data_IF_351684744762
#
_entry.id   IF_351684744762
#
_cell.length_a   1.000
_cell.length_b   1.000
_cell.length_c   1.000
_cell.angle_alpha   90.00
_cell.angle_beta   90.00
_cell.angle_gamma   90.00
#
_symmetry.space_group_name_H-M   'P 1'
#
loop_
_entity.id
_entity.type
_entity.pdbx_description
1 polymer ?
#
# COMPACT_ATOMS: atom_id res chain seq x y z
N UNK A 1 26.12 -0.86 -31.11
CA UNK A 1 26.89 -1.06 -30.16
C UNK A 1 26.32 -1.96 -28.95
N UNK A 2 25.48 -2.77 -28.66
CA UNK A 2 25.30 -4.10 -28.81
C UNK A 2 26.26 -4.74 -27.44
N UNK A 3 25.11 -5.05 -26.23
CA UNK A 3 25.40 -5.97 -25.11
C UNK A 3 26.45 -6.30 -24.53
N UNK A 4 25.68 -5.63 -23.02
CA UNK A 4 26.69 -6.53 -21.83
C UNK A 4 25.61 -6.87 -20.86
N UNK A 5 24.37 -7.61 -20.91
CA UNK A 5 23.99 -7.97 -19.98
C UNK A 5 24.78 -9.31 -19.86
N UNK A 6 25.15 -10.08 -18.45
CA UNK A 6 25.75 -11.21 -18.67
C UNK A 6 24.49 -12.36 -18.90
N UNK A 7 24.41 -13.08 -19.98
CA UNK A 7 23.46 -13.90 -20.31
C UNK A 7 22.95 -15.07 -19.62
N UNK A 8 21.53 -14.79 -18.92
CA UNK A 8 20.94 -15.69 -18.40
C UNK A 8 20.13 -16.77 -18.80
N UNK A 9 21.04 -17.64 -19.64
CA UNK A 9 20.68 -19.20 -20.39
C UNK A 9 19.96 -19.47 -19.02
N UNK A 10 19.12 -20.57 -18.85
CA UNK A 10 18.18 -21.39 -18.62
C UNK A 10 18.74 -22.68 -19.19
N UNK A 11 19.09 -24.06 -18.77
CA UNK A 11 19.08 -24.84 -19.43
C UNK A 11 17.60 -25.71 -19.84
N UNK A 12 17.23 -26.18 -21.11
CA UNK A 12 16.27 -27.27 -21.29
C UNK A 12 16.43 -28.36 -20.62
N UNK A 13 14.74 -29.12 -20.47
CA UNK A 13 15.82 -30.33 -19.80
C UNK A 13 15.02 -31.47 -21.14
N UNK A 14 16.30 -32.46 -21.16
CA UNK A 14 16.33 -33.46 -22.18
C UNK A 14 15.16 -34.69 -21.61
N UNK A 15 14.43 -34.08 -22.86
CA UNK A 15 13.49 -35.45 -23.67
C UNK A 15 13.91 -37.03 -23.73
N UNK A 16 13.78 -38.07 -22.68
CA UNK A 16 14.53 -39.18 -22.74
C UNK A 16 13.21 -40.32 -23.13
N UNK A 17 13.16 -40.42 -24.56
CA UNK A 17 11.83 -41.16 -25.60
C UNK A 17 12.74 -42.65 -25.27
N UNK A 18 12.20 -43.44 -24.81
CA UNK A 18 11.91 -44.94 -25.33
C UNK A 18 11.11 -45.45 -25.11
N UNK A 19 10.10 -45.70 -26.22
CA UNK A 19 9.14 -46.79 -26.89
C UNK A 19 9.61 -47.98 -27.17
N UNK A 20 9.16 -49.35 -26.73
CA UNK A 20 8.21 -50.63 -28.03
C UNK A 20 7.30 -51.26 -27.28
N UNK A 21 6.57 -51.79 -28.00
CA UNK A 21 5.47 -52.33 -27.97
C UNK A 21 6.17 -53.90 -27.38
N UNK A 22 5.17 -54.66 -26.26
CA UNK A 22 4.61 -56.36 -26.24
C UNK A 22 3.57 -57.01 -26.48
N UNK A 23 3.21 -57.29 -27.62
CA UNK A 23 1.85 -58.07 -27.95
C UNK A 23 1.57 -59.12 -26.97
N UNK A 24 -0.34 -58.75 -27.31
CA UNK A 24 -1.12 -59.94 -26.46
C UNK A 24 -0.91 -61.89 -27.13
N UNK A 25 -0.93 -62.55 -26.44
CA UNK A 25 -1.44 -63.48 -26.37
C UNK A 25 -3.49 -63.58 -25.96
N UNK A 26 -4.10 -63.72 -27.08
CA UNK A 26 -5.54 -64.13 -27.28
C UNK A 26 -6.06 -65.16 -26.17
N UNK A 27 -6.64 -64.75 -24.89
CA UNK A 27 -7.44 -66.10 -24.38
C UNK A 27 -8.85 -66.17 -24.19
N UNK A 28 -9.77 -67.13 -24.41
CA UNK A 28 -11.63 -67.49 -25.16
C UNK A 28 -12.50 -67.12 -23.93
N UNK A 29 -13.12 -66.50 -24.68
CA UNK A 29 -14.41 -65.55 -23.58
C UNK A 29 -15.03 -66.73 -22.66
N UNK A 30 -15.29 -66.62 -21.48
CA UNK A 30 -16.04 -67.03 -21.17
C UNK A 30 -17.29 -65.99 -20.13
N UNK A 31 -18.54 -66.31 -20.65
CA UNK A 31 -19.14 -65.24 -20.70
C UNK A 31 -19.85 -65.99 -18.91
N UNK A 32 -19.28 -65.23 -17.75
CA UNK A 32 -20.44 -65.25 -16.63
C UNK A 32 -21.16 -64.46 -16.25
N UNK A 33 -22.31 -64.36 -15.77
CA UNK A 33 -23.43 -63.73 -15.65
C UNK A 33 -23.54 -62.27 -15.01
N UNK A 34 -24.15 -61.64 -15.92
CA UNK A 34 -24.16 -60.02 -15.56
C UNK A 34 -24.83 -59.46 -14.07
N UNK A 35 -24.08 -59.71 -12.82
CA UNK A 35 -24.07 -58.77 -11.84
C UNK A 35 -24.31 -57.16 -12.33
N UNK A 36 -25.70 -57.25 -11.89
CA UNK A 36 -25.94 -55.64 -12.08
C UNK A 36 -25.13 -55.10 -10.65
N UNK A 37 -24.42 -54.19 -11.14
CA UNK A 37 -23.71 -53.61 -10.37
C UNK A 37 -24.55 -52.44 -9.90
N UNK A 38 -24.95 -52.36 -8.12
CA UNK A 38 -25.50 -51.44 -7.80
C UNK A 38 -24.98 -50.03 -7.96
N UNK A 39 -24.99 -49.09 -8.94
CA UNK A 39 -24.13 -48.31 -8.92
C UNK A 39 -24.42 -46.62 -8.81
N UNK A 40 -25.71 -46.43 -8.79
CA UNK A 40 -26.64 -45.32 -8.44
C UNK A 40 -26.81 -44.65 -7.14
N UNK A 41 -26.97 -45.30 -6.10
CA UNK A 41 -27.19 -44.71 -4.55
C UNK A 41 -26.29 -44.42 -3.74
N UNK A 42 -25.04 -44.43 -3.72
CA UNK A 42 -23.95 -43.90 -3.20
C UNK A 42 -23.53 -43.11 -3.81
N UNK A 43 -23.28 -42.58 -5.11
CA UNK A 43 -22.56 -41.76 -5.57
C UNK A 43 -23.66 -40.14 -5.29
N UNK A 44 -24.79 -40.22 -5.59
CA UNK A 44 -24.97 -39.04 -5.09
C UNK A 44 -25.09 -38.72 -3.74
N UNK A 45 -24.33 -39.62 -3.06
CA UNK A 45 -24.64 -39.33 -1.32
C UNK A 45 -23.18 -38.97 -1.33
N UNK A 46 -22.64 -39.11 -1.66
CA UNK A 46 -20.80 -39.03 -1.69
C UNK A 46 -20.85 -37.84 -2.00
N UNK A 47 -20.92 -37.73 -3.01
CA UNK A 47 -21.10 -36.12 -3.73
C UNK A 47 -21.77 -34.88 -3.00
N UNK A 48 -23.11 -35.03 -2.42
CA UNK A 48 -23.53 -33.94 -1.19
C UNK A 48 -23.06 -34.18 -0.16
N UNK A 49 -21.92 -35.17 0.13
CA UNK A 49 -21.40 -35.00 1.63
C UNK A 49 -19.82 -34.57 1.60
N UNK A 50 -19.56 -34.54 0.30
CA UNK A 50 -18.13 -33.47 -0.11
C UNK A 50 -19.12 -32.05 -0.39
N UNK A 51 -20.21 -31.51 -0.72
CA UNK A 51 -20.58 -30.43 -1.14
C UNK A 51 -20.70 -29.71 0.37
N UNK A 52 -21.83 -30.41 1.65
CA UNK A 52 -21.54 -30.58 3.20
C UNK A 52 -20.19 -29.79 3.45
N UNK A 53 -19.32 -30.51 3.11
CA UNK A 53 -17.88 -30.27 3.60
C UNK A 53 -17.19 -28.91 3.09
N UNK A 54 -17.47 -28.62 1.97
CA UNK A 54 -17.35 -27.56 1.62
C UNK A 54 -17.90 -26.27 2.06
N UNK A 55 -19.14 -26.72 2.36
CA UNK A 55 -19.95 -25.74 3.14
C UNK A 55 -19.36 -25.26 4.50
N UNK A 56 -19.00 -26.53 5.17
CA UNK A 56 -18.41 -26.49 6.47
C UNK A 56 -16.92 -25.50 6.50
N UNK A 57 -16.60 -25.18 5.66
CA UNK A 57 -14.99 -24.91 5.47
C UNK A 57 -15.19 -23.39 4.59
N UNK A 58 -16.51 -23.16 4.99
CA UNK A 58 -17.02 -21.70 4.06
C UNK A 58 -16.51 -21.55 2.61
N UNK A 59 -16.17 -22.41 1.61
CA UNK A 59 -15.58 -22.62 0.02
C UNK A 59 -17.27 -22.39 -0.27
N UNK A 60 -17.41 -21.87 -1.48
CA UNK A 60 -18.38 -21.91 -2.15
C UNK A 60 -18.39 -23.15 -3.71
N UNK A 61 -19.27 -23.77 -3.20
CA UNK A 61 -18.80 -24.81 -3.65
C UNK A 61 -19.51 -25.18 -5.25
N UNK A 62 -20.24 -23.71 -5.85
CA UNK A 62 -20.54 -24.27 -7.14
C UNK A 62 -19.70 -23.74 -7.85
N UNK A 63 -19.19 -22.52 -7.51
CA UNK A 63 -17.36 -21.90 -7.46
C UNK A 63 -16.30 -22.68 -7.74
N UNK A 64 -15.70 -23.11 -6.97
CA UNK A 64 -15.10 -24.52 -6.97
C UNK A 64 -15.36 -25.58 -7.94
N UNK A 65 -15.88 -26.05 -8.03
CA UNK A 65 -17.13 -27.10 -8.73
C UNK A 65 -16.56 -26.55 -10.70
N UNK A 66 -17.10 -25.05 -10.75
CA UNK A 66 -16.86 -24.72 -11.97
C UNK A 66 -15.39 -24.59 -12.53
N UNK A 67 -14.93 -24.35 -11.71
CA UNK A 67 -13.01 -23.89 -11.64
C UNK A 67 -12.53 -25.10 -11.79
N UNK A 68 -12.89 -26.02 -10.97
CA UNK A 68 -12.13 -27.34 -10.75
C UNK A 68 -13.09 -28.44 -11.06
N UNK A 69 -13.59 -28.95 -12.24
CA UNK A 69 -14.77 -30.23 -12.93
C UNK A 69 -14.26 -31.39 -12.08
N UNK A 70 -13.07 -31.41 -11.92
CA UNK A 70 -12.67 -32.91 -11.31
C UNK A 70 -12.88 -33.05 -9.47
N UNK A 71 -12.79 -31.99 -9.16
CA UNK A 71 -13.25 -32.22 -7.70
C UNK A 71 -14.70 -33.21 -7.70
N UNK A 72 -16.01 -33.37 -8.58
CA UNK A 72 -16.98 -34.24 -9.18
C UNK A 72 -16.44 -35.23 -8.79
N UNK A 73 -15.44 -35.83 -9.20
CA UNK A 73 -14.48 -37.32 -9.24
C UNK A 73 -13.72 -37.67 -8.28
N UNK A 74 -13.18 -36.76 -7.57
CA UNK A 74 -12.34 -36.76 -6.75
C UNK A 74 -12.65 -37.43 -5.27
N UNK A 75 -12.35 -38.25 -4.50
CA UNK A 75 -12.96 -38.41 -3.16
C UNK A 75 -12.61 -37.71 -2.32
N UNK A 76 -13.55 -37.36 -1.28
CA UNK A 76 -13.33 -36.64 -0.13
C UNK A 76 -12.18 -36.90 0.57
N UNK A 77 -11.29 -37.53 0.42
CA UNK A 77 -9.69 -38.60 1.65
C UNK A 77 -9.08 -37.31 0.68
N UNK A 78 -9.25 -37.16 -0.44
CA UNK A 78 -7.91 -36.28 -0.91
C UNK A 78 -8.18 -34.81 -0.46
N UNK A 79 -9.04 -34.51 -0.47
CA UNK A 79 -9.33 -32.89 0.06
C UNK A 79 -8.76 -32.73 1.37
N UNK A 80 -9.52 -34.36 2.42
CA UNK A 80 -8.87 -34.17 3.73
C UNK A 80 -7.79 -34.34 3.82
N UNK A 81 -6.81 -34.85 3.21
CA UNK A 81 -5.17 -35.32 3.17
C UNK A 81 -4.69 -33.62 2.84
N UNK A 82 -5.18 -33.45 1.79
CA UNK A 82 -4.57 -31.27 1.77
C UNK A 82 -4.86 -30.32 3.19
N UNK A 83 -6.38 -30.99 3.59
CA UNK A 83 -6.38 -30.28 5.15
C UNK A 83 -5.35 -30.65 5.97
N UNK A 84 -5.20 -31.57 6.21
CA UNK A 84 -4.31 -32.58 7.01
C UNK A 84 -2.52 -31.79 6.72
N UNK A 85 -2.16 -31.79 5.40
CA UNK A 85 -0.89 -31.07 5.14
C UNK A 85 -1.11 -30.12 5.58
N UNK A 86 -1.66 -29.16 5.32
CA UNK A 86 -1.64 -27.36 5.22
C UNK A 86 -1.67 -26.97 6.78
N UNK A 87 -2.67 -27.90 7.67
CA UNK A 87 -2.67 -28.27 8.97
C UNK A 87 -1.84 -28.28 9.88
N UNK A 88 -0.59 -29.58 8.79
CA UNK A 88 0.83 -29.77 9.57
C UNK A 88 1.93 -28.46 9.42
N UNK A 89 1.80 -27.64 8.32
CA UNK A 89 1.82 -26.35 8.39
C UNK A 89 1.52 -25.12 9.32
N UNK A 90 1.05 -25.30 9.77
CA UNK A 90 0.22 -24.48 11.12
C UNK A 90 -1.06 -23.54 10.21
N UNK A 91 -1.07 -23.53 9.69
CA UNK A 91 -2.07 -23.00 8.90
C UNK A 91 -4.00 -23.59 9.01
N UNK A 92 -4.00 -22.71 9.50
CA UNK A 92 -5.82 -23.34 10.53
C UNK A 92 -6.83 -23.09 9.89
N UNK A 93 -7.63 -24.10 9.94
CA UNK A 93 -9.18 -24.24 9.09
C UNK A 93 -9.69 -23.25 9.00
N UNK A 94 -9.63 -22.04 9.39
CA UNK A 94 -10.34 -21.03 9.42
C UNK A 94 -10.05 -20.31 8.31
N UNK A 95 -8.76 -20.42 8.13
CA UNK A 95 -7.91 -19.85 6.50
C UNK A 95 -8.00 -20.43 5.58
N UNK A 96 -8.03 -21.84 5.11
CA UNK A 96 -8.11 -22.43 4.46
C UNK A 96 -9.45 -22.43 3.69
N UNK A 97 -11.13 -22.08 4.27
CA UNK A 97 -12.18 -21.88 3.18
C UNK A 97 -11.47 -20.59 1.93
N UNK A 98 -10.67 -19.55 2.43
CA UNK A 98 -10.23 -18.60 1.46
C UNK A 98 -9.30 -19.11 0.73
N UNK A 99 -8.52 -19.99 1.09
CA UNK A 99 -7.64 -20.31 0.35
C UNK A 99 -8.09 -21.77 -1.13
N UNK A 100 -9.16 -22.47 -0.68
CA UNK A 100 -9.81 -23.04 -1.71
C UNK A 100 -10.64 -22.05 -2.48
N UNK A 101 -10.95 -21.37 -2.14
CA UNK A 101 -12.39 -20.49 -2.82
C UNK A 101 -11.15 -20.22 -4.07
N UNK A 102 -10.46 -19.23 -3.96
CA UNK A 102 -9.12 -18.47 -4.15
C UNK A 102 -8.58 -19.46 -5.28
N UNK A 103 -8.36 -20.76 -4.96
CA UNK A 103 -7.33 -21.63 -5.76
C UNK A 103 -8.13 -23.31 -5.77
N UNK A 104 -9.14 -23.57 -6.16
CA UNK A 104 -10.27 -24.77 -6.50
C UNK A 104 -9.12 -26.13 -6.83
N UNK A 105 -8.40 -26.01 -7.87
CA UNK A 105 -7.48 -27.39 -8.15
C UNK A 105 -6.70 -27.81 -6.40
N UNK A 106 -6.70 -26.97 -5.49
CA UNK A 106 -5.81 -27.60 -4.41
C UNK A 106 -7.18 -28.67 -3.72
N UNK A 107 -8.61 -28.19 -4.27
CA UNK A 107 -9.15 -29.35 -3.65
C UNK A 107 -8.95 -31.00 -4.04
N UNK A 108 -8.48 -30.70 -5.01
CA UNK A 108 -7.88 -32.21 -6.07
C UNK A 108 -6.85 -32.45 -5.89
N UNK A 109 -5.43 -31.93 -5.50
CA UNK A 109 -3.79 -32.57 -5.32
C UNK A 109 -3.42 -33.03 -4.85
N UNK A 110 -2.45 -33.66 -4.98
CA UNK A 110 -1.95 -34.86 -4.10
C UNK A 110 -0.89 -34.24 -3.12
N UNK A 111 -0.81 -34.11 -2.09
CA UNK A 111 0.14 -33.04 -1.10
C UNK A 111 1.70 -33.83 -0.99
N UNK A 112 1.56 -35.09 -1.40
CA UNK A 112 2.97 -35.53 -1.61
C UNK A 112 3.83 -34.86 -2.93
N UNK A 113 3.04 -34.98 -4.25
CA UNK A 113 3.89 -34.34 -5.73
C UNK A 113 3.69 -33.13 -6.00
N UNK A 114 2.65 -31.98 -4.79
CA UNK A 114 2.15 -30.53 -5.14
C UNK A 114 2.57 -29.56 -4.04
N UNK A 115 2.43 -30.27 -2.78
CA UNK A 115 2.39 -29.36 -1.84
C UNK A 115 3.84 -29.33 -0.87
N UNK A 116 4.08 -30.39 -0.98
CA UNK A 116 5.83 -30.74 0.08
C UNK A 116 6.79 -30.54 -1.33
N UNK A 117 7.10 -30.30 -1.71
CA UNK A 117 7.81 -29.60 -3.25
C UNK A 117 8.07 -28.27 -2.95
N UNK A 118 6.73 -27.80 -2.64
CA UNK A 118 6.97 -26.22 -2.22
C UNK A 118 6.89 -25.93 -0.86
N UNK A 119 6.72 -26.85 0.22
CA UNK A 119 7.01 -26.21 1.03
C UNK A 119 8.62 -26.69 1.23
N UNK A 120 9.22 -27.56 0.97
CA UNK A 120 10.73 -28.12 0.90
C UNK A 120 11.05 -26.99 0.01
N UNK A 121 11.02 -26.47 -0.67
CA UNK A 121 11.51 -25.15 -1.31
C UNK A 121 11.21 -23.97 -0.30
N UNK A 122 10.50 -23.82 0.67
CA UNK A 122 10.17 -22.41 1.41
C UNK A 122 11.74 -22.53 2.70
N UNK A 123 11.16 -23.78 2.87
CA UNK A 123 12.22 -24.20 3.93
C UNK A 123 13.58 -24.22 4.12
N UNK A 124 13.64 -24.92 2.29
CA UNK A 124 15.05 -25.38 2.43
C UNK A 124 16.08 -24.40 1.47
N UNK A 125 15.68 -24.17 0.41
CA UNK A 125 16.42 -23.11 -0.59
C UNK A 125 16.01 -21.79 -0.45
N UNK A 126 14.66 -21.33 0.34
CA UNK A 126 14.48 -19.56 0.58
C UNK A 126 14.80 -19.72 1.65
N UNK A 127 14.91 -20.53 2.66
CA UNK A 127 15.22 -20.82 4.37
C UNK A 127 14.13 -19.75 5.42
N UNK A 128 13.38 -19.69 4.90
CA UNK A 128 11.93 -19.65 5.61
C UNK A 128 11.94 -19.78 6.61
N UNK A 129 11.89 -19.54 7.96
CA UNK A 129 11.94 -20.33 8.94
C UNK A 129 10.24 -20.67 9.33
N UNK A 130 10.69 -21.91 10.03
CA UNK A 130 9.06 -22.83 10.02
C UNK A 130 7.90 -21.70 10.50
N UNK A 131 8.35 -21.19 11.67
CA UNK A 131 6.82 -20.25 12.14
C UNK A 131 6.41 -18.95 10.82
N UNK A 132 7.34 -18.87 10.27
CA UNK A 132 6.98 -17.94 9.08
C UNK A 132 6.21 -18.66 8.08
N UNK A 133 6.23 -19.40 7.82
CA UNK A 133 5.74 -20.73 6.65
C UNK A 133 4.38 -20.40 6.23
N UNK A 134 3.47 -20.45 7.77
CA UNK A 134 2.41 -19.71 7.89
C UNK A 134 1.68 -18.77 7.29
N UNK A 135 2.01 -17.71 7.66
CA UNK A 135 2.48 -16.28 7.45
C UNK A 135 2.66 -16.25 6.01
N UNK A 136 3.55 -16.71 5.49
CA UNK A 136 4.14 -16.59 4.08
C UNK A 136 3.30 -17.22 2.83
N UNK A 137 2.34 -18.10 3.63
CA UNK A 137 0.87 -19.05 2.80
C UNK A 137 0.15 -17.89 3.06
N UNK A 138 -0.20 -17.70 4.12
CA UNK A 138 -1.63 -16.55 4.17
C UNK A 138 -1.70 -15.59 3.89
N UNK A 139 -0.60 -14.82 3.64
CA UNK A 139 -0.41 -13.87 2.29
C UNK A 139 -0.25 -13.94 0.95
N UNK A 140 -0.10 -14.91 0.73
CA UNK A 140 0.68 -15.77 -0.99
C UNK A 140 0.24 -16.82 -0.83
N UNK A 141 -1.11 -17.33 -1.15
CA UNK A 141 -1.83 -18.58 -1.04
C UNK A 141 -1.47 -19.40 -2.94
N UNK A 142 -0.83 -18.04 -3.31
CA UNK A 142 -0.41 -18.70 -4.87
C UNK A 142 0.58 -19.32 -5.00
N UNK A 143 1.52 -18.98 -4.26
CA UNK A 143 2.56 -20.14 -3.49
C UNK A 143 2.38 -21.74 -3.74
N UNK A 144 1.30 -22.17 -3.16
CA UNK A 144 0.95 -23.79 -2.92
C UNK A 144 0.62 -24.08 -4.64
N UNK A 145 0.06 -23.57 -5.36
CA UNK A 145 -0.07 -23.48 -7.12
C UNK A 145 1.01 -23.42 -8.08
N UNK A 146 2.05 -22.81 -7.59
CA UNK A 146 3.20 -22.40 -8.32
C UNK A 146 4.04 -23.61 -8.56
N UNK A 147 4.60 -23.92 -9.93
CA UNK A 147 5.55 -25.07 -9.56
C UNK A 147 6.85 -24.21 -9.37
N UNK A 148 7.86 -25.37 -8.42
CA UNK A 148 9.19 -24.80 -8.26
C UNK A 148 10.01 -24.77 -8.88
N UNK A 149 10.19 -25.51 -9.88
CA UNK A 149 11.33 -25.47 -11.01
C UNK A 149 10.83 -24.49 -12.25
N UNK A 150 9.83 -24.43 -12.66
CA UNK A 150 8.94 -23.54 -13.61
C UNK A 150 8.90 -21.87 -13.27
N UNK A 151 8.47 -21.89 -12.15
CA UNK A 151 8.34 -20.28 -11.67
C UNK A 151 9.02 -19.97 -10.30
N UNK A 152 9.08 -20.52 -9.34
CA UNK A 152 9.85 -20.58 -7.95
C UNK A 152 11.24 -20.30 -7.78
N UNK A 153 11.99 -21.24 -8.03
CA UNK A 153 13.08 -21.79 -8.32
C UNK A 153 13.61 -20.31 -9.25
N UNK A 154 13.60 -20.31 -10.36
CA UNK A 154 14.18 -19.83 -11.58
C UNK A 154 13.86 -17.89 -11.15
N UNK A 155 12.76 -17.68 -10.30
CA UNK A 155 12.45 -16.15 -9.70
C UNK A 155 13.38 -15.98 -8.68
N UNK A 156 13.95 -17.29 -7.46
CA UNK A 156 14.97 -17.09 -6.36
C UNK A 156 16.40 -16.88 -7.01
N UNK A 157 16.61 -17.71 -8.06
CA UNK A 157 17.93 -17.39 -8.80
C UNK A 157 18.23 -15.67 -9.14
N UNK A 158 17.09 -15.05 -9.81
CA UNK A 158 16.92 -14.05 -10.72
C UNK A 158 17.15 -13.39 -9.25
N UNK A 159 16.15 -13.06 -8.27
CA UNK A 159 16.33 -12.21 -7.14
C UNK A 159 17.89 -11.94 -6.31
N UNK A 160 18.69 -13.40 -6.26
CA UNK A 160 19.83 -13.72 -5.64
C UNK A 160 20.90 -13.25 -6.70
N UNK A 161 20.75 -13.26 -7.96
CA UNK A 161 21.68 -12.39 -8.59
C UNK A 161 21.56 -11.30 -8.63
N UNK A 162 20.24 -10.62 -8.54
CA UNK A 162 20.11 -9.21 -7.87
C UNK A 162 20.60 -8.74 -6.63
N UNK A 163 20.88 -9.74 -5.87
CA UNK A 163 21.61 -9.38 -4.74
C UNK A 163 20.71 -9.38 -3.62
N UNK A 164 19.23 -10.40 -3.64
CA UNK A 164 19.12 -11.17 -2.25
C UNK A 164 19.04 -12.27 -1.98
N UNK A 165 20.21 -12.13 -1.07
CA UNK A 165 21.23 -13.14 -0.86
C UNK A 165 21.29 -13.12 1.18
N UNK A 166 20.95 -14.37 2.02
CA UNK A 166 20.96 -14.14 3.71
C UNK A 166 19.61 -14.25 3.60
N UNK A 167 20.08 -14.90 5.25
CA UNK A 167 18.38 -15.53 5.94
C UNK A 167 17.41 -13.63 5.88
N UNK A 168 17.56 -12.54 5.23
CA UNK A 168 16.57 -11.54 5.69
C UNK A 168 16.26 -11.35 3.99
N UNK A 169 17.04 -11.56 3.10
CA UNK A 169 17.15 -11.08 1.72
C UNK A 169 15.04 -11.44 1.24
N UNK A 170 14.74 -12.74 1.46
CA UNK A 170 12.99 -13.07 1.28
C UNK A 170 12.73 -13.76 2.60
N UNK A 171 11.75 -13.14 2.86
CA UNK A 171 11.24 -13.30 4.53
C UNK A 171 9.20 -13.58 3.79
N UNK A 172 9.00 -14.17 5.20
CA UNK A 172 7.35 -14.28 4.94
C UNK A 172 6.50 -13.04 4.41
N UNK A 173 7.03 -11.72 4.40
CA UNK A 173 6.48 -10.90 4.13
C UNK A 173 6.93 -9.86 2.54
N UNK A 174 7.55 -10.62 1.59
CA UNK A 174 7.85 -10.79 0.36
C UNK A 174 8.20 -11.46 -0.34
N UNK A 175 7.60 -12.72 -0.02
CA UNK A 175 7.35 -14.42 -0.38
C UNK A 175 6.35 -13.84 -2.31
N UNK A 176 5.51 -12.77 -2.05
CA UNK A 176 5.08 -12.48 -3.26
C UNK A 176 6.07 -12.50 -4.73
N UNK A 177 7.10 -12.21 -3.97
CA UNK A 177 8.48 -12.05 -5.20
C UNK A 177 8.43 -12.87 -5.69
N UNK A 178 8.39 -14.45 -5.47
CA UNK A 178 8.80 -15.87 -5.83
C UNK A 178 7.62 -16.45 -6.65
N UNK A 179 6.44 -15.86 -6.83
CA UNK A 179 5.03 -15.71 -7.82
C UNK A 179 4.64 -15.34 -8.89
N UNK A 180 6.33 -14.16 -9.05
CA UNK A 180 6.46 -13.01 -9.59
C UNK A 180 6.80 -13.62 -11.30
N UNK A 181 6.72 -13.01 -12.09
CA UNK A 181 6.97 -13.09 -13.99
C UNK A 181 8.49 -12.52 -13.91
N UNK A 182 9.57 -13.08 -13.99
CA UNK A 182 10.85 -12.59 -13.98
C UNK A 182 10.97 -11.32 -15.25
N UNK A 183 10.49 -12.05 -16.06
CA UNK A 183 10.66 -11.57 -17.59
C UNK A 183 9.20 -10.24 -17.86
N UNK A 184 7.96 -10.67 -17.23
CA UNK A 184 7.30 -9.83 -17.52
C UNK A 184 6.30 -8.72 -16.57
N UNK A 185 6.87 -9.38 -15.74
CA UNK A 185 6.86 -8.04 -13.90
C UNK A 185 8.05 -8.03 -13.39
N UNK A 186 9.28 -8.83 -12.80
CA UNK A 186 10.51 -8.28 -12.40
C UNK A 186 11.19 -7.20 -13.37
N UNK A 187 11.31 -7.65 -14.14
CA UNK A 187 11.79 -7.03 -14.79
C UNK A 187 12.00 -6.08 -15.71
N UNK A 188 10.45 -5.72 -16.00
CA UNK A 188 9.74 -4.56 -16.48
C UNK A 188 10.00 -3.28 -15.76
N UNK A 189 10.11 -3.69 -14.64
CA UNK A 189 9.99 -2.61 -13.24
C UNK A 189 11.58 -2.12 -13.34
N UNK A 190 12.52 -2.90 -12.99
CA UNK A 190 13.90 -2.53 -13.39
C UNK A 190 14.38 -1.96 -14.49
N UNK A 191 13.60 -2.19 -15.20
CA UNK A 191 13.66 -1.14 -16.94
C UNK A 191 13.02 -0.20 -16.59
N UNK A 192 11.82 0.29 -16.12
CA UNK A 192 11.32 1.34 -15.74
C UNK A 192 12.54 2.33 -14.86
N UNK A 193 12.57 1.71 -14.07
CA UNK A 193 13.34 2.38 -12.82
C UNK A 193 14.54 3.07 -13.82
N UNK A 194 15.57 1.96 -14.43
CA UNK A 194 16.79 2.50 -15.24
C UNK A 194 16.22 3.50 -16.58
N UNK A 195 14.78 3.34 -17.10
CA UNK A 195 14.53 4.50 -17.87
C UNK A 195 14.37 6.17 -17.34
N UNK A 196 14.29 6.30 -16.21
CA UNK A 196 14.45 6.80 -15.36
C UNK A 196 15.85 7.82 -14.97
N UNK A 197 17.08 7.46 -15.76
CA UNK A 197 18.20 7.91 -15.43
C UNK A 197 19.27 7.48 -14.53
N UNK A 198 18.80 5.90 -13.96
CA UNK A 198 19.38 5.51 -13.07
C UNK A 198 20.23 4.25 -13.49
N UNK A 199 21.58 4.29 -12.47
CA UNK A 199 22.31 3.10 -13.42
C UNK A 199 21.77 1.45 -12.97
N UNK A 200 21.75 0.75 -13.44
CA UNK A 200 21.76 -0.90 -13.11
C UNK A 200 21.71 -1.13 -11.44
N UNK A 201 23.31 -0.43 -11.08
CA UNK A 201 23.81 -0.25 -9.60
C UNK A 201 22.77 -0.06 -8.76
N UNK A 202 22.53 1.55 -9.15
CA UNK A 202 21.19 2.38 -8.48
C UNK A 202 20.18 1.39 -8.33
N UNK A 203 19.60 1.33 -9.23
CA UNK A 203 18.73 0.36 -9.04
C UNK A 203 18.37 -0.70 -8.43
N UNK A 204 19.81 -1.20 -8.22
CA UNK A 204 19.63 -3.00 -7.90
C UNK A 204 19.37 -2.56 -6.16
N UNK A 205 20.98 -1.41 -5.66
CA UNK A 205 20.56 -0.87 -4.58
C UNK A 205 19.51 -0.65 -4.18
N UNK A 206 18.38 0.13 -4.98
CA UNK A 206 17.16 1.07 -4.30
C UNK A 206 16.20 -0.07 -3.96
N UNK A 207 16.38 -1.28 -4.81
CA UNK A 207 15.39 -2.49 -4.81
C UNK A 207 15.44 -3.33 -3.49
N UNK A 208 17.24 -3.62 -3.68
CA UNK A 208 17.72 -4.04 -1.60
C UNK A 208 17.33 -3.32 -0.68
N UNK A 209 17.17 -2.33 -0.66
CA UNK A 209 17.18 -1.34 0.54
C UNK A 209 15.21 -0.98 0.40
N UNK A 210 14.60 -1.13 -0.56
CA UNK A 210 13.07 -1.33 -0.65
C UNK A 210 12.67 -2.37 -1.65
N UNK A 211 12.35 -3.29 -1.25
CA UNK A 211 12.04 -5.00 -1.67
C UNK A 211 10.59 -4.27 -2.51
N UNK A 212 9.78 -4.11 -2.02
CA UNK A 212 8.26 -3.06 -2.18
C UNK A 212 8.48 -2.71 -3.56
N UNK A 213 9.22 -1.85 -4.26
CA UNK A 213 9.50 -1.30 -5.17
C UNK A 213 8.71 -2.63 -6.15
N UNK A 214 9.30 -3.99 -6.15
CA UNK A 214 9.08 -4.87 -6.63
C UNK A 214 7.49 -5.30 -7.03
N UNK A 215 6.24 -4.97 -5.92
CA UNK A 215 4.98 -5.40 -6.01
C UNK A 215 4.28 -4.05 -7.03
N UNK A 216 4.55 -2.72 -6.68
CA UNK A 216 3.89 -1.82 -7.38
C UNK A 216 3.55 -1.91 -8.60
N UNK A 217 2.57 -1.62 -9.48
CA UNK A 217 2.39 -1.21 -10.63
C UNK A 217 2.83 0.17 -11.12
N UNK A 218 3.67 -0.73 -12.78
CA UNK A 218 4.17 0.94 -13.06
C UNK A 218 3.29 1.78 -13.55
N UNK A 219 1.98 1.39 -14.35
CA UNK A 219 1.01 2.35 -14.71
C UNK A 219 0.31 2.68 -13.58
N UNK A 220 -0.04 2.38 -12.57
CA UNK A 220 -1.00 2.94 -11.49
C UNK A 220 -0.40 3.31 -10.49
N UNK A 221 1.14 3.27 -10.11
CA UNK A 221 1.81 3.84 -8.87
C UNK A 221 2.87 4.44 -9.73
N UNK A 222 4.15 3.92 -10.45
CA UNK A 222 4.96 4.81 -10.64
C UNK A 222 5.08 5.50 -11.66
N UNK A 223 4.24 5.84 -12.66
CA UNK A 223 3.98 6.89 -13.80
C UNK A 223 3.32 7.87 -13.06
N UNK A 224 2.59 8.03 -12.03
CA UNK A 224 1.84 8.86 -12.30
C UNK A 224 2.51 9.69 -10.63
N UNK A 225 3.02 9.28 -9.72
CA UNK A 225 4.05 9.89 -9.01
C UNK A 225 5.41 10.17 -9.08
N UNK A 226 5.68 9.53 -10.21
CA UNK A 226 7.15 10.19 -11.27
C UNK A 226 6.19 11.36 -12.08
N UNK A 227 5.56 11.64 -12.61
CA UNK A 227 5.00 12.45 -13.35
C UNK A 227 5.09 13.66 -12.30
N UNK A 228 4.15 13.86 -11.14
CA UNK A 228 3.60 14.46 -10.29
C UNK A 228 4.63 15.29 -9.74
N UNK A 229 5.86 14.15 -9.58
CA UNK A 229 7.44 14.63 -8.80
C UNK A 229 8.29 15.48 -9.60
N UNK A 230 8.31 15.08 -10.76
CA UNK A 230 9.22 15.96 -11.97
C UNK A 230 8.63 17.04 -12.23
N UNK A 231 7.20 16.87 -12.74
CA UNK A 231 6.45 18.13 -13.24
C UNK A 231 6.19 18.81 -11.72
N UNK A 232 5.16 19.09 -10.95
CA UNK A 232 4.69 19.56 -10.06
C UNK A 232 5.58 20.45 -9.18
N UNK A 233 6.14 18.99 -8.66
CA UNK A 233 7.35 18.88 -7.02
C UNK A 233 8.39 19.41 -7.44
N UNK A 234 9.12 19.41 -9.06
CA UNK A 234 9.92 19.99 -9.47
C UNK A 234 11.54 19.19 -8.98
N UNK A 235 11.05 18.11 -8.23
CA UNK A 235 11.93 17.67 -8.04
C UNK A 235 13.18 16.38 -8.84
N UNK A 236 14.51 16.16 -8.47
CA UNK A 236 15.34 15.39 -8.92
C UNK A 236 15.32 13.53 -8.62
N UNK A 237 15.45 12.88 -9.90
CA UNK A 237 14.81 11.30 -9.19
C UNK A 237 16.42 10.79 -8.47
N UNK A 238 17.43 11.67 -8.20
CA UNK A 238 18.51 11.46 -7.07
C UNK A 238 18.09 11.35 -5.76
N UNK A 239 16.86 12.34 -5.20
CA UNK A 239 15.70 12.12 -4.22
C UNK A 239 15.05 10.84 -4.09
N UNK A 240 14.50 10.27 -5.00
CA UNK A 240 13.80 9.08 -5.52
C UNK A 240 14.58 8.24 -5.24
N UNK A 241 15.87 7.95 -5.39
CA UNK A 241 16.65 7.07 -5.23
C UNK A 241 17.11 7.15 -3.84
N UNK A 242 17.30 8.43 -3.09
CA UNK A 242 17.77 8.00 -1.49
C UNK A 242 16.13 8.03 -0.73
N UNK A 243 15.11 8.32 -1.18
CA UNK A 243 13.95 8.33 -0.61
C UNK A 243 13.45 7.29 -1.49
N UNK A 244 13.10 5.38 -1.74
CA UNK A 244 12.34 4.99 -2.32
C UNK A 244 11.00 4.52 -2.17
N UNK A 245 11.10 4.75 -0.81
CA UNK A 245 9.96 4.43 -0.06
C UNK A 245 8.26 5.67 -0.27
N UNK A 246 9.06 6.98 -1.21
CA UNK A 246 8.26 7.79 -1.75
C UNK A 246 7.48 6.67 -2.54
N UNK A 247 7.20 5.51 -3.40
CA UNK A 247 6.24 4.87 -3.80
C UNK A 247 5.05 4.47 -3.00
N UNK A 248 5.34 4.13 -1.77
CA UNK A 248 4.64 3.01 -0.78
C UNK A 248 3.29 4.24 -0.78
N UNK A 249 3.58 5.69 -0.26
CA UNK A 249 2.99 6.64 0.12
C UNK A 249 1.83 6.60 -0.99
N UNK A 250 0.53 7.11 -0.44
CA UNK A 250 -0.87 7.51 -1.22
C UNK A 250 -0.30 8.75 -2.63
N UNK A 251 -0.43 8.89 -3.73
CA UNK A 251 -0.27 10.17 -3.84
C UNK A 251 -1.15 11.34 -3.36
N UNK A 252 -2.70 10.56 -3.70
CA UNK A 252 -3.81 11.69 -3.57
C UNK A 252 -4.00 11.78 -1.91
N UNK A 253 -3.95 10.79 -1.33
CA UNK A 253 -3.94 10.91 0.37
C UNK A 253 -3.07 12.11 1.27
N UNK A 254 -1.69 12.06 0.54
CA UNK A 254 -0.60 12.16 1.60
C UNK A 254 0.58 12.99 0.38
N UNK A 255 0.94 12.30 -1.14
CA UNK A 255 2.03 13.36 -1.59
C UNK A 255 1.40 14.83 -1.85
N UNK A 256 0.36 14.53 -2.47
CA UNK A 256 -0.18 15.58 -2.83
C UNK A 256 -0.55 16.72 -2.04
N UNK A 257 -1.51 17.04 -0.63
CA UNK A 257 -2.18 17.50 -0.02
C UNK A 257 -1.02 18.20 0.96
N UNK A 258 0.38 17.08 1.24
CA UNK A 258 0.96 18.02 1.91
C UNK A 258 2.06 18.68 1.07
N UNK A 259 2.48 18.53 0.22
CA UNK A 259 3.13 19.41 -0.64
C UNK A 259 2.55 20.65 -1.51
N UNK A 260 1.37 20.67 -1.51
CA UNK A 260 0.23 21.83 -2.22
C UNK A 260 0.34 22.78 -0.58
N UNK A 261 0.29 21.85 0.61
CA UNK A 261 0.51 23.01 1.70
C UNK A 261 1.61 23.46 2.31
N UNK A 262 2.78 22.56 1.60
CA UNK A 262 4.08 23.45 1.63
C UNK A 262 3.92 24.75 0.81
N UNK A 263 4.07 24.68 -0.42
CA UNK A 263 3.94 25.36 -1.34
C UNK A 263 3.02 26.61 -1.42
N UNK A 264 1.59 26.41 -0.47
CA UNK A 264 0.86 27.63 -0.05
C UNK A 264 1.43 28.58 0.79
N UNK A 265 2.21 28.32 2.10
CA UNK A 265 3.32 28.59 2.67
C UNK A 265 4.34 29.11 2.43
N UNK A 266 4.64 28.84 0.88
CA UNK A 266 6.54 29.18 0.47
C UNK A 266 7.49 28.19 1.16
N UNK A 267 7.35 26.87 1.68
CA UNK A 267 8.11 26.35 2.22
C UNK A 267 8.55 25.12 1.40
N UNK A 268 9.57 24.40 1.23
CA UNK A 268 10.02 22.95 0.81
C UNK A 268 10.90 22.52 1.95
N UNK A 269 10.35 21.19 1.59
CA UNK A 269 10.54 19.84 2.40
C UNK A 269 11.97 18.65 1.48
N UNK A 270 12.31 17.81 2.49
CA UNK A 270 12.54 16.40 1.87
C UNK A 270 11.52 15.79 1.81
N UNK A 271 11.79 14.49 0.86
CA UNK A 271 10.74 13.83 0.83
C UNK A 271 10.44 12.82 2.10
N UNK A 272 11.61 12.68 2.30
CA UNK A 272 11.53 11.67 4.14
C UNK A 272 10.99 12.44 4.82
N UNK A 273 11.30 14.08 5.02
CA UNK A 273 10.61 14.43 6.41
C UNK A 273 9.12 15.01 5.98
N UNK A 274 8.86 14.92 4.70
CA UNK A 274 7.38 15.21 4.35
C UNK A 274 6.22 14.27 4.51
N UNK A 275 7.28 12.63 4.31
CA UNK A 275 6.00 11.64 4.67
C UNK A 275 6.16 10.55 5.15
N UNK A 276 7.68 10.34 6.28
CA UNK A 276 7.67 9.34 6.80
C UNK A 276 6.62 9.77 8.00
N UNK A 277 6.77 11.40 8.66
CA UNK A 277 5.94 10.90 9.77
C UNK A 277 4.30 10.66 9.77
N UNK A 278 4.15 11.05 10.51
CA UNK A 278 2.37 11.23 10.60
C UNK A 278 1.71 12.40 10.79
N UNK A 279 0.61 12.62 11.01
CA UNK A 279 0.17 13.88 10.04
C UNK A 279 0.37 15.24 11.34
N UNK A 280 0.18 14.86 12.17
CA UNK A 280 0.12 15.60 13.52
C UNK A 280 2.01 16.26 13.79
N UNK A 281 3.27 15.37 13.50
CA UNK A 281 4.43 15.22 12.79
C UNK A 281 4.62 16.27 12.34
N UNK A 282 3.98 16.08 11.22
CA UNK A 282 4.12 16.83 10.00
C UNK A 282 3.10 18.49 9.63
N UNK A 283 2.18 18.27 10.94
CA UNK A 283 1.44 19.54 10.77
C UNK A 283 2.65 20.62 12.27
N UNK A 284 2.96 19.85 13.13
CA UNK A 284 4.26 20.44 13.91
C UNK A 284 5.29 21.00 13.40
N UNK A 285 5.95 20.50 12.40
CA UNK A 285 6.79 20.49 11.64
C UNK A 285 6.65 21.98 10.54
N UNK A 286 5.72 22.29 10.17
CA UNK A 286 4.90 23.00 9.26
C UNK A 286 5.04 24.36 10.24
N UNK A 287 3.74 24.42 11.56
CA UNK A 287 3.90 25.32 12.61
C UNK A 287 5.14 25.86 12.98
N UNK A 288 6.29 25.07 13.13
CA UNK A 288 7.55 25.40 13.40
C UNK A 288 8.40 26.36 12.45
N UNK A 289 8.00 25.67 11.13
CA UNK A 289 9.03 26.36 10.11
C UNK A 289 8.55 28.14 10.20
N UNK A 290 6.63 28.48 9.80
CA UNK A 290 6.05 29.22 10.08
C UNK A 290 6.51 29.96 11.41
N UNK A 291 6.83 30.13 12.34
CA UNK A 291 7.22 30.40 13.62
C UNK A 291 8.58 31.27 13.35
N UNK A 292 9.50 29.94 12.76
CA UNK A 292 10.86 30.78 12.34
C UNK A 292 10.69 32.15 11.62
N UNK A 293 10.14 31.73 10.74
CA UNK A 293 9.76 32.95 9.48
C UNK A 293 9.23 34.54 10.71
N UNK A 294 8.54 34.20 11.26
CA UNK A 294 8.15 35.25 12.18
C UNK A 294 9.08 35.76 12.59
N UNK A 295 10.12 35.01 13.62
CA UNK A 295 11.45 35.89 14.74
C UNK A 295 12.39 36.25 13.34
N UNK A 296 12.48 35.89 12.21
CA UNK A 296 13.36 36.71 11.15
C UNK A 296 13.05 37.69 10.71
N UNK A 297 11.65 38.40 10.87
CA UNK A 297 11.54 39.77 10.87
C UNK A 297 10.79 40.47 12.42
N UNK A 298 11.57 41.09 12.37
CA UNK A 298 11.37 42.09 13.27
C UNK A 298 11.09 43.31 13.04
N UNK A 299 9.76 43.75 12.24
CA UNK A 299 9.02 45.01 12.03
C UNK A 299 7.82 45.38 12.49
N UNK A 300 7.49 46.53 12.79
CA UNK A 300 6.17 46.93 13.87
C UNK A 300 4.66 46.66 12.72
N UNK A 301 4.78 45.94 11.76
CA UNK A 301 3.56 45.57 11.08
C UNK A 301 2.85 44.39 11.68
N UNK A 302 3.77 43.47 12.64
CA UNK A 302 3.52 42.33 13.02
C UNK A 302 2.42 42.49 14.22
N UNK A 303 2.50 43.79 15.01
CA UNK A 303 1.19 44.23 16.04
C UNK A 303 -0.23 44.02 15.42
N UNK A 304 -0.88 44.94 14.31
CA UNK A 304 -1.30 44.56 13.71
C UNK A 304 -2.32 43.14 13.05
N UNK A 305 -1.32 42.32 12.40
CA UNK A 305 -1.75 40.53 11.72
C UNK A 305 -1.76 39.94 12.97
N UNK A 306 -1.27 40.06 14.45
CA UNK A 306 -1.26 39.76 15.70
C UNK A 306 -2.83 39.71 16.55
N UNK A 307 -3.46 40.77 16.04
CA UNK A 307 -4.84 41.01 16.09
C UNK A 307 -5.46 40.32 15.62
N UNK A 308 -5.36 40.22 14.29
CA UNK A 308 -6.31 39.66 12.97
C UNK A 308 -6.05 37.77 12.66
N UNK A 309 -4.94 37.56 13.16
CA UNK A 309 -4.97 36.13 13.19
C UNK A 309 -5.17 35.78 14.33
N UNK A 310 -4.89 36.19 15.62
CA UNK A 310 -5.69 35.46 16.71
C UNK A 310 -7.00 35.61 16.45
N UNK A 311 -8.14 35.92 16.06
CA UNK A 311 -9.54 36.00 15.68
C UNK A 311 -9.46 34.78 15.03
N UNK A 312 -8.60 34.52 13.75
CA UNK A 312 -8.78 33.55 12.86
C UNK A 312 -8.97 32.34 13.02
N UNK A 313 -7.84 31.90 14.44
CA UNK A 313 -7.41 30.89 15.43
C UNK A 313 -8.38 30.43 16.25
N UNK A 314 -9.04 31.28 16.69
CA UNK A 314 -9.76 31.24 18.01
C UNK A 314 -11.72 30.93 17.52
N UNK A 315 -12.00 30.86 16.34
CA UNK A 315 -12.97 30.71 15.66
C UNK A 315 -13.21 28.67 16.17
N UNK A 316 -14.36 28.29 16.69
CA UNK A 316 -14.57 27.06 16.86
C UNK A 316 -15.58 26.63 15.89
N UNK A 317 -14.63 25.14 15.81
CA UNK A 317 -15.60 24.39 14.38
C UNK A 317 -17.35 24.05 14.86
N UNK A 318 -17.97 24.56 15.83
CA UNK A 318 -19.15 24.43 16.15
C UNK A 318 -20.63 25.13 16.06
N UNK A 319 -20.50 26.19 15.04
CA UNK A 319 -21.95 26.56 14.73
C UNK A 319 -22.64 25.59 13.88
N UNK A 320 -23.72 25.53 14.72
CA UNK A 320 -24.78 25.31 13.92
C UNK A 320 -25.85 25.69 14.15
N UNK A 321 -26.65 26.10 13.28
CA UNK A 321 -28.05 27.11 13.36
C UNK A 321 -28.12 28.39 14.47
N UNK A 322 -28.19 29.30 13.78
CA UNK A 322 -29.83 30.42 12.97
C UNK A 322 -29.02 31.60 12.80
N UNK A 323 -30.28 32.53 12.18
CA UNK A 323 -30.47 33.82 11.95
C UNK A 323 -29.36 34.29 10.88
N UNK A 324 -29.78 34.18 10.12
CA UNK A 324 -29.75 35.72 9.10
C UNK A 324 -29.84 36.51 9.72
N UNK A 325 -28.72 37.60 9.30
CA UNK A 325 -28.78 38.93 8.99
C UNK A 325 -27.50 39.85 8.89
N UNK A 326 -27.40 40.11 7.90
CA UNK A 326 -25.89 41.11 7.58
C UNK A 326 -24.75 40.66 7.62
N UNK A 327 -24.23 39.93 6.56
CA UNK A 327 -22.82 40.06 6.00
C UNK A 327 -22.41 40.49 4.50
N UNK A 328 -23.06 42.50 4.43
CA UNK A 328 -23.08 42.92 3.26
C UNK A 328 -22.11 44.00 3.37
N UNK A 329 -21.70 44.99 4.53
CA UNK A 329 -21.13 46.30 4.76
C UNK A 329 -19.89 46.38 5.65
N UNK A 330 -19.43 45.50 5.34
CA UNK A 330 -17.91 45.77 6.10
C UNK A 330 -16.44 45.87 4.87
N UNK A 331 -16.95 46.26 4.11
CA UNK A 331 -15.44 46.76 3.06
C UNK A 331 -15.90 48.53 2.37
N UNK A 332 -16.33 49.21 3.46
CA UNK A 332 -15.56 50.40 3.38
C UNK A 332 -16.81 51.27 4.61
N UNK A 333 -15.78 50.81 5.31
CA UNK A 333 -16.01 52.43 6.91
C UNK A 333 -14.40 52.52 6.82
N UNK A 334 -14.06 53.71 7.12
CA UNK A 334 -12.93 54.43 8.16
C UNK A 334 -12.74 53.90 9.25
N UNK A 335 -11.51 53.37 9.38
CA UNK A 335 -11.04 52.99 11.09
C UNK A 335 -11.66 53.33 12.27
N UNK A 336 -12.18 54.93 12.35
CA UNK A 336 -12.45 55.90 13.35
C UNK A 336 -14.22 54.86 13.75
N UNK A 337 -15.04 54.31 12.80
CA UNK A 337 -16.37 53.87 12.61
C UNK A 337 -16.06 52.43 13.48
N UNK A 338 -15.14 51.90 13.53
CA UNK A 338 -15.06 50.11 13.97
C UNK A 338 -14.90 50.33 15.54
N UNK A 339 -13.83 51.66 15.95
CA UNK A 339 -13.17 51.75 17.00
C UNK A 339 -14.64 52.67 17.77
N UNK A 340 -15.27 53.33 17.35
CA UNK A 340 -16.76 54.08 18.10
C UNK A 340 -17.91 53.19 18.33
N UNK A 341 -17.99 52.11 17.38
CA UNK A 341 -18.57 51.05 17.83
C UNK A 341 -18.54 49.99 18.51
N UNK A 342 -16.79 49.48 18.98
CA UNK A 342 -16.48 49.14 19.40
C UNK A 342 -16.00 49.39 21.53
N UNK A 343 -16.44 51.16 21.39
CA UNK A 343 -16.47 52.04 22.80
C UNK A 343 -18.09 51.96 23.00
N UNK A 344 -19.33 51.72 22.57
CA UNK A 344 -20.10 51.14 22.34
C UNK A 344 -20.76 50.03 23.01
N UNK A 345 -20.06 49.19 22.64
CA UNK A 345 -19.99 47.37 22.86
C UNK A 345 -19.29 47.39 24.54
N UNK A 346 -18.16 47.80 24.81
CA UNK A 346 -17.94 48.02 26.00
C UNK A 346 -18.46 48.76 27.25
N UNK A 347 -19.30 49.60 27.04
CA UNK A 347 -20.02 50.14 27.97
C UNK A 347 -19.22 51.04 28.76
N UNK A 348 -18.12 52.20 28.43
CA UNK A 348 -17.56 52.73 28.16
C UNK A 348 -18.22 54.21 27.50
N UNK A 349 -19.06 54.78 28.87
CA UNK A 349 -19.92 56.36 28.03
C UNK A 349 -20.26 56.98 29.07
N UNK A 350 -19.49 58.11 29.28
CA UNK A 350 -19.71 59.07 29.89
C UNK A 350 -19.68 60.17 28.68
N UNK A 351 -21.01 60.79 28.41
CA UNK A 351 -21.08 62.19 27.17
C UNK A 351 -20.63 63.17 27.10
N UNK A 352 -19.29 63.25 28.02
CA UNK A 352 -18.98 64.67 28.53
C UNK A 352 -17.96 65.33 27.51
N UNK A 353 -16.84 64.23 26.71
CA UNK A 353 -15.04 64.11 26.45
C UNK A 353 -15.54 63.55 25.06
N UNK A 354 -16.63 64.29 24.21
CA UNK A 354 -16.53 64.07 22.72
C UNK A 354 -16.78 65.46 21.95
N UNK A 355 -16.59 67.04 22.50
CA UNK A 355 -16.47 67.86 22.29
C UNK A 355 -14.65 68.38 22.38
N UNK A 356 -13.71 68.01 21.02
CA UNK A 356 -12.45 68.66 20.25
C UNK A 356 -11.36 67.51 19.75
N UNK A 357 -12.06 66.57 19.29
CA UNK A 357 -11.08 66.16 18.26
C UNK A 357 -11.09 66.53 16.53
N UNK A 358 -11.75 67.57 16.01
CA UNK A 358 -11.73 67.80 15.12
C UNK A 358 -10.62 68.54 14.36
N UNK A 359 -9.70 69.39 15.09
CA UNK A 359 -8.83 69.62 14.78
C UNK A 359 -7.51 69.34 15.21
N UNK A 360 -6.20 67.99 14.91
CA UNK A 360 -5.51 67.96 15.07
C UNK A 360 -4.93 66.96 14.00
N UNK A 361 -3.40 67.09 13.74
CA UNK A 361 -2.97 66.23 12.30
C UNK A 361 -2.07 64.81 13.28
N UNK A 362 -2.34 64.21 12.66
CA UNK A 362 -2.00 62.60 12.22
C UNK A 362 -0.40 62.15 13.45
N UNK A 363 0.00 63.03 13.89
CA UNK A 363 1.08 62.59 14.13
C UNK A 363 1.88 62.63 15.49
N UNK A 364 1.14 62.45 16.68
CA UNK A 364 1.07 62.43 17.78
C UNK A 364 0.09 61.69 18.91
N UNK A 365 -0.09 60.48 18.04
CA UNK A 365 -0.73 59.19 18.48
C UNK A 365 -0.02 58.39 19.37
N UNK A 366 0.85 58.74 20.12
CA UNK A 366 2.19 57.60 20.40
C UNK A 366 1.85 58.05 21.75
N UNK A 367 1.80 59.28 21.75
CA UNK A 367 1.90 59.95 23.42
C UNK A 367 0.60 59.67 24.28
N UNK A 368 -0.72 59.55 23.56
CA UNK A 368 -2.11 59.57 24.25
C UNK A 368 -2.45 57.97 25.05
N UNK A 369 -1.79 56.96 24.48
CA UNK A 369 -1.70 55.61 24.75
C UNK A 369 -0.40 55.30 25.95
N UNK A 370 0.26 56.40 26.39
CA UNK A 370 1.19 56.35 27.35
C UNK A 370 0.52 56.96 28.85
N UNK A 371 -0.41 58.00 28.85
CA UNK A 371 -1.68 58.24 29.81
C UNK A 371 -2.43 57.36 30.30
N UNK A 372 -3.20 55.95 29.53
CA UNK A 372 -3.90 55.47 30.01
C UNK A 372 -3.22 54.22 30.91
N UNK A 373 -1.99 53.65 30.76
CA UNK A 373 -1.45 52.38 31.08
C UNK A 373 -0.89 52.91 32.83
N UNK A 374 -0.74 54.04 33.28
CA UNK A 374 -0.69 54.73 34.62
C UNK A 374 -1.36 54.76 35.46
N UNK A 375 -2.65 54.60 34.96
CA UNK A 375 -3.94 53.95 36.01
C UNK A 375 -4.63 52.86 35.70
N UNK A 376 -3.89 51.72 36.00
CA UNK A 376 -4.54 50.29 36.39
C UNK A 376 -4.24 49.74 37.02
#
# INVERSE_FOLDING_TARGET
MMSFLPQLSLPLPHHCSSSKPFQNPTVIALRSPTTVSNATTDSGIQFRRKLLYLRGLNVNALEALRKNPEFRSTPLRTLKSVETCLASMGIERAALGRIFDMYPQLLTCDPYLDLYPVFGFLLNDVEIPFPDVRTAIIRCPRLLICGVDDQLMPTLWFLRKLGFVGRQAITCQTTVLLVSSVENTLLRKLEYLRSLGLSCSEVANMVLRSPGLLTFSIENNYRPKVEYFLREMKGDIVEIKRFPQYFSFSLERKIKPRHKLLLDHGFSMSLSDMLKVSDGEFNLRLTKLRLRCLEEFPSAEVLLLNNLFLISVLTPKDWKRESSISCFYLYQLPLLDVFVYWLKILGCVNPLIVLDFYTFPILQFSSIIFIFLKCS
#
